data_IF_049836123477
#
_entry.id   IF_049836123477
#
_cell.length_a   1.000
_cell.length_b   1.000
_cell.length_c   1.000
_cell.angle_alpha   90.00
_cell.angle_beta   90.00
_cell.angle_gamma   90.00
#
_symmetry.space_group_name_H-M   'P 1'
#
loop_
_entity.id
_entity.type
_entity.pdbx_description
1 polymer ?
#
# COMPACT_ATOMS: atom_id res chain seq x y z
N UNK A 1 -16.06 -15.74 14.74
CA UNK A 1 -16.67 -15.97 16.28
C UNK A 1 -16.43 -17.38 16.36
N UNK A 2 -16.21 -17.36 17.91
CA UNK A 2 -15.72 -18.75 18.63
C UNK A 2 -17.11 -19.36 18.21
N UNK A 3 -17.10 -20.41 18.19
CA UNK A 3 -18.42 -21.10 18.01
C UNK A 3 -19.20 -21.44 19.33
N UNK A 4 -20.03 -21.86 19.48
CA UNK A 4 -21.58 -22.00 20.55
C UNK A 4 -20.46 -23.39 21.80
N UNK A 5 -19.44 -24.03 21.14
CA UNK A 5 -18.78 -24.99 21.69
C UNK A 5 -17.51 -24.45 22.72
N UNK A 6 -17.59 -22.97 23.03
CA UNK A 6 -16.96 -22.22 24.11
C UNK A 6 -17.10 -22.29 25.43
N UNK A 7 -16.32 -22.38 26.30
CA UNK A 7 -17.00 -22.47 27.61
C UNK A 7 -16.97 -20.21 27.47
N UNK A 8 -18.37 -20.38 28.66
CA UNK A 8 -18.83 -18.91 28.11
C UNK A 8 -18.07 -17.60 28.86
N UNK A 9 -17.68 -18.14 29.92
CA UNK A 9 -17.13 -17.73 30.86
C UNK A 9 -15.36 -16.81 30.21
N UNK A 10 -14.80 -18.51 29.77
CA UNK A 10 -13.32 -18.59 28.71
C UNK A 10 -13.44 -17.53 27.70
N UNK A 11 -14.43 -17.87 27.03
CA UNK A 11 -14.80 -16.29 25.59
C UNK A 11 -14.59 -14.91 26.08
N UNK A 12 -15.58 -15.11 27.36
CA UNK A 12 -15.66 -13.19 27.51
C UNK A 12 -14.29 -12.60 28.16
N UNK A 13 -13.17 -13.70 28.86
CA UNK A 13 -12.24 -13.55 29.21
C UNK A 13 -11.18 -13.41 28.17
N UNK A 14 -10.96 -14.18 27.24
CA UNK A 14 -10.26 -14.19 25.69
C UNK A 14 -10.79 -12.68 25.35
N UNK A 15 -11.95 -12.19 24.95
CA UNK A 15 -12.70 -11.48 24.25
C UNK A 15 -11.54 -10.11 25.15
N UNK A 16 -12.39 -9.93 26.39
CA UNK A 16 -11.82 -8.90 27.38
C UNK A 16 -10.51 -8.63 27.07
N UNK A 17 -9.60 -9.61 27.82
CA UNK A 17 -8.01 -9.20 26.99
C UNK A 17 -7.67 -8.95 25.90
N UNK A 18 -8.10 -9.45 24.84
CA UNK A 18 -7.74 -9.42 23.62
C UNK A 18 -8.04 -7.73 23.14
N UNK A 19 -9.27 -7.16 23.31
CA UNK A 19 -9.84 -5.59 23.44
C UNK A 19 -8.96 -4.80 24.18
N UNK A 20 -8.45 -5.38 25.79
CA UNK A 20 -7.44 -4.17 26.36
C UNK A 20 -6.20 -3.87 25.84
N UNK A 21 -5.93 -4.67 24.70
CA UNK A 21 -4.74 -4.14 24.38
C UNK A 21 -3.44 -4.12 25.23
N UNK A 22 -3.27 -5.28 26.30
CA UNK A 22 -2.41 -5.13 26.88
C UNK A 22 -2.13 -3.49 27.96
N UNK A 23 -3.47 -3.07 28.20
CA UNK A 23 -3.83 -2.41 29.65
C UNK A 23 -4.17 -2.53 30.87
N UNK A 24 -4.61 -4.13 30.01
CA UNK A 24 -5.46 -4.66 31.17
C UNK A 24 -5.13 -5.84 31.28
N UNK A 25 -4.79 -7.04 32.62
CA UNK A 25 -4.02 -8.40 32.53
C UNK A 25 -5.21 -9.10 32.84
N UNK A 26 -5.10 -10.25 32.22
CA UNK A 26 -6.45 -11.63 32.47
C UNK A 26 -6.84 -11.96 33.65
N UNK A 27 -5.33 -11.52 34.51
CA UNK A 27 -5.76 -12.00 36.16
C UNK A 27 -6.54 -10.49 36.74
N UNK A 28 -6.83 -9.59 36.40
CA UNK A 28 -7.31 -8.83 36.67
C UNK A 28 -8.74 -8.75 36.20
N UNK A 29 -8.91 -9.60 34.72
CA UNK A 29 -10.26 -9.37 34.73
C UNK A 29 -11.51 -10.97 35.28
N UNK A 30 -10.03 -11.90 35.53
CA UNK A 30 -10.38 -13.03 35.75
C UNK A 30 -10.86 -13.22 37.30
N UNK A 31 -10.46 -11.48 38.28
CA UNK A 31 -10.79 -11.17 39.73
C UNK A 31 -11.16 -12.24 40.46
N UNK A 32 -12.29 -12.54 40.38
CA UNK A 32 -13.53 -13.04 40.68
C UNK A 32 -14.11 -14.44 40.30
N UNK A 33 -13.30 -14.72 39.56
CA UNK A 33 -13.72 -15.88 39.01
C UNK A 33 -13.35 -17.86 39.75
N UNK A 34 -13.07 -18.76 39.73
CA UNK A 34 -12.92 -19.74 40.32
C UNK A 34 -11.57 -20.13 40.41
N UNK A 35 -10.65 -20.61 41.46
CA UNK A 35 -9.59 -21.00 41.19
C UNK A 35 -8.24 -21.41 39.33
N UNK A 36 -9.45 -22.60 39.21
CA UNK A 36 -8.30 -22.74 37.86
C UNK A 36 -8.69 -21.59 36.66
N UNK A 37 -9.73 -20.18 36.88
CA UNK A 37 -9.41 -19.29 36.01
C UNK A 37 -8.55 -18.33 36.21
N UNK A 38 -8.17 -18.59 37.83
CA UNK A 38 -7.16 -17.58 38.31
C UNK A 38 -5.62 -18.21 37.81
N UNK A 39 -5.82 -19.12 38.04
CA UNK A 39 -4.29 -20.11 37.90
C UNK A 39 -4.10 -19.71 35.97
N UNK A 40 -5.06 -19.93 35.26
CA UNK A 40 -4.84 -19.91 34.34
C UNK A 40 -4.85 -18.06 33.42
N UNK A 41 -4.86 -17.28 34.53
CA UNK A 41 -4.64 -16.10 33.95
C UNK A 41 -3.34 -15.79 34.47
N UNK A 42 -2.91 -16.21 35.36
CA UNK A 42 -1.47 -15.90 36.02
C UNK A 42 -0.59 -16.41 34.69
N UNK A 43 -0.97 -17.68 34.32
CA UNK A 43 -0.21 -18.22 33.61
C UNK A 43 -0.41 -17.54 32.17
N UNK A 44 -1.00 -16.61 31.86
CA UNK A 44 -1.51 -16.17 30.47
C UNK A 44 -0.74 -15.00 30.54
N UNK A 45 -0.70 -14.05 32.06
CA UNK A 45 -0.17 -12.88 32.52
C UNK A 45 1.75 -13.30 31.91
N UNK A 46 2.09 -14.15 32.60
CA UNK A 46 3.85 -14.32 31.94
C UNK A 46 4.28 -14.16 31.01
N UNK A 47 3.09 -15.07 29.67
CA UNK A 47 3.21 -15.04 28.39
C UNK A 47 3.04 -13.67 28.29
N UNK A 48 2.02 -12.79 28.16
CA UNK A 48 1.25 -11.51 27.65
C UNK A 48 0.69 -11.34 26.51
N UNK A 49 0.41 -9.81 26.84
CA UNK A 49 -0.77 -10.00 25.67
C UNK A 49 0.01 -9.75 24.28
N UNK A 50 1.07 -9.02 24.26
CA UNK A 50 1.46 -9.41 22.97
C UNK A 50 2.05 -10.75 22.18
N UNK A 51 2.46 -11.55 23.03
CA UNK A 51 2.60 -13.17 22.92
C UNK A 51 1.27 -13.70 22.83
N UNK A 52 0.19 -13.28 23.14
CA UNK A 52 -1.21 -14.05 23.29
C UNK A 52 -1.88 -13.81 21.32
N UNK A 53 -1.20 -12.52 21.18
CA UNK A 53 -2.07 -11.65 20.28
C UNK A 53 -1.19 -12.50 18.90
N UNK A 54 0.16 -12.74 19.15
CA UNK A 54 0.76 -14.10 17.76
C UNK A 54 0.60 -14.98 18.06
N UNK A 55 -0.86 -16.08 19.26
CA UNK A 55 -0.85 -17.17 18.94
C UNK A 55 -0.49 -17.89 20.05
N UNK A 56 0.31 -17.29 21.12
CA UNK A 56 0.62 -18.04 22.40
C UNK A 56 -0.22 -18.04 23.30
N UNK A 57 -0.61 -19.05 23.79
CA UNK A 57 -2.13 -18.99 24.74
C UNK A 57 -1.01 -20.40 25.83
N UNK A 58 -1.77 -19.44 27.26
CA UNK A 58 -1.71 -20.79 28.36
C UNK A 58 -1.77 -22.07 28.10
N UNK A 59 -1.62 -23.18 28.61
CA UNK A 59 -1.70 -24.23 28.55
C UNK A 59 -3.12 -24.42 29.41
N UNK A 60 -3.58 -23.83 30.28
CA UNK A 60 -4.65 -23.36 31.32
C UNK A 60 -5.64 -23.01 30.47
N UNK A 61 -5.57 -22.33 29.32
CA UNK A 61 -6.98 -22.13 28.59
C UNK A 61 -7.39 -23.72 27.68
N UNK A 62 -6.43 -24.60 27.48
CA UNK A 62 -6.71 -25.56 26.73
C UNK A 62 -7.74 -26.87 27.90
N UNK A 63 -7.15 -26.65 29.29
CA UNK A 63 -7.46 -27.30 29.81
C UNK A 63 -8.98 -26.80 30.83
N UNK A 64 -9.28 -25.83 30.83
CA UNK A 64 -10.57 -25.32 31.14
C UNK A 64 -11.63 -25.78 30.20
N UNK A 65 -11.06 -25.47 28.74
CA UNK A 65 -12.07 -26.00 27.55
C UNK A 65 -12.09 -27.34 27.68
N UNK A 66 -11.25 -28.45 27.79
CA UNK A 66 -11.41 -29.54 28.07
C UNK A 66 -12.28 -30.17 29.04
N UNK A 67 -12.25 -29.36 30.00
CA UNK A 67 -13.46 -29.80 31.42
C UNK A 67 -14.73 -29.28 30.90
N UNK A 68 -15.03 -28.67 30.44
CA UNK A 68 -16.05 -27.94 29.71
C UNK A 68 -16.44 -29.04 28.51
N UNK A 69 -16.04 -29.35 27.24
CA UNK A 69 -16.21 -30.03 26.33
C UNK A 69 -16.60 -31.09 26.86
N UNK A 70 -16.04 -31.94 28.03
CA UNK A 70 -16.24 -33.40 28.41
C UNK A 70 -17.86 -33.22 29.13
N UNK A 71 -18.19 -32.28 29.75
CA UNK A 71 -19.59 -31.80 30.61
C UNK A 71 -20.62 -31.83 29.54
N UNK A 72 -19.99 -31.10 28.62
CA UNK A 72 -21.36 -30.73 27.12
C UNK A 72 -21.59 -31.74 25.89
N UNK A 73 -20.72 -32.50 26.00
CA UNK A 73 -20.53 -33.85 24.98
C UNK A 73 -19.94 -32.90 23.52
N UNK A 74 -19.58 -32.00 23.82
CA UNK A 74 -18.37 -30.90 22.42
C UNK A 74 -17.80 -32.30 21.33
N UNK A 75 -18.24 -32.41 20.19
CA UNK A 75 -17.60 -32.73 18.80
C UNK A 75 -16.57 -32.03 18.88
N UNK A 76 -15.35 -31.04 19.13
CA UNK A 76 -14.62 -30.37 19.05
C UNK A 76 -13.43 -30.60 20.24
N UNK A 77 -12.56 -31.50 19.43
CA UNK A 77 -11.11 -31.94 19.80
C UNK A 77 -10.80 -30.61 21.07
N UNK A 78 -9.79 -30.53 21.70
CA UNK A 78 -9.20 -29.45 22.95
C UNK A 78 -8.29 -29.10 21.75
N UNK A 79 -7.58 -29.85 20.89
CA UNK A 79 -6.37 -29.58 19.95
C UNK A 79 -6.92 -28.30 18.97
N UNK A 80 -8.27 -29.22 18.44
CA UNK A 80 -9.06 -28.04 17.31
C UNK A 80 -9.51 -26.85 17.48
N UNK A 81 -10.28 -27.05 18.99
CA UNK A 81 -10.70 -25.76 19.54
C UNK A 81 -9.18 -24.82 20.19
N UNK A 82 -7.93 -25.30 20.60
CA UNK A 82 -6.78 -24.60 20.65
C UNK A 82 -6.42 -23.67 19.01
N UNK A 83 -6.53 -24.73 18.18
CA UNK A 83 -5.94 -24.16 17.18
C UNK A 83 -7.04 -22.90 16.20
N UNK A 84 -8.28 -23.28 16.84
CA UNK A 84 -9.30 -22.65 15.88
C UNK A 84 -8.90 -20.36 16.80
N UNK A 85 -8.73 -20.57 17.97
CA UNK A 85 -8.34 -19.75 18.88
C UNK A 85 -7.48 -18.89 18.23
N UNK A 86 -6.08 -20.13 18.14
CA UNK A 86 -4.61 -19.12 17.73
C UNK A 86 -5.06 -18.84 16.10
N UNK A 87 -5.94 -19.53 15.34
CA UNK A 87 -6.20 -19.11 14.19
C UNK A 87 -6.84 -17.27 14.36
N UNK A 88 -7.85 -17.62 14.83
CA UNK A 88 -8.53 -16.28 15.38
C UNK A 88 -7.79 -14.95 16.02
N UNK A 89 -6.67 -15.53 16.75
CA UNK A 89 -6.06 -14.32 17.17
C UNK A 89 -5.33 -13.81 15.65
N UNK A 90 -4.47 -14.43 14.96
CA UNK A 90 -3.99 -14.36 14.26
C UNK A 90 -4.75 -13.51 12.94
N UNK A 91 -5.71 -13.91 12.66
CA UNK A 91 -6.58 -13.20 12.07
C UNK A 91 -6.79 -11.99 12.73
N UNK A 92 -7.41 -11.19 13.51
CA UNK A 92 -7.16 -10.20 13.96
C UNK A 92 -6.27 -9.33 14.05
N UNK A 93 -4.98 -9.94 14.21
CA UNK A 93 -3.91 -9.31 13.85
C UNK A 93 -3.27 -8.92 13.04
N UNK A 94 -3.23 -9.78 12.10
CA UNK A 94 -2.94 -9.59 10.70
C UNK A 94 -4.08 -8.61 10.01
N UNK A 95 -5.59 -8.47 10.34
CA UNK A 95 -6.15 -7.44 10.08
C UNK A 95 -6.06 -6.00 10.80
N UNK A 96 -5.27 -5.81 12.13
CA UNK A 96 -5.29 -5.00 12.26
C UNK A 96 -3.66 -4.25 11.88
N UNK A 97 -2.66 -5.11 11.48
CA UNK A 97 -1.77 -4.60 10.46
C UNK A 97 -2.17 -4.48 9.31
N UNK A 98 -3.11 -4.79 8.48
CA UNK A 98 -3.16 -4.40 7.14
C UNK A 98 -3.83 -3.01 7.15
N UNK A 99 -4.75 -2.73 8.55
CA UNK A 99 -5.43 -0.86 8.25
C UNK A 99 -4.11 -0.74 8.56
N UNK A 100 -3.85 -0.57 9.72
CA UNK A 100 -2.53 0.13 9.67
C UNK A 100 -1.63 0.41 8.60
N UNK A 101 -1.52 -0.80 8.00
CA UNK A 101 -0.74 -0.44 6.26
C UNK A 101 -1.12 0.32 5.43
N UNK A 102 -2.73 0.47 5.57
CA UNK A 102 -3.40 1.37 4.68
C UNK A 102 -3.57 2.42 5.09
N UNK A 103 -3.43 2.83 5.94
CA UNK A 103 -3.60 3.91 6.74
C UNK A 103 -2.40 4.85 6.51
N UNK A 104 -1.14 3.94 6.33
CA UNK A 104 0.21 4.66 6.63
C UNK A 104 0.44 4.83 5.00
N UNK A 105 -0.08 3.77 3.89
CA UNK A 105 0.34 4.24 2.82
C UNK A 105 -0.71 4.89 2.14
N UNK A 106 -2.45 5.47 2.72
CA UNK A 106 -3.03 6.44 2.10
C UNK A 106 -2.29 7.81 2.72
N UNK A 107 -1.59 8.17 3.56
CA UNK A 107 -1.13 9.09 4.34
C UNK A 107 -0.04 9.13 3.38
N UNK A 108 1.13 8.64 3.13
CA UNK A 108 2.19 8.39 1.94
C UNK A 108 2.21 8.91 0.37
N UNK A 109 0.55 7.97 0.17
CA UNK A 109 0.23 8.33 -0.69
C UNK A 109 -0.19 10.08 -1.36
N UNK A 110 -0.61 10.58 -0.34
CA UNK A 110 -1.41 11.72 0.19
C UNK A 110 -0.08 13.23 0.16
N UNK A 111 0.92 12.62 0.56
CA UNK A 111 2.23 13.33 0.31
C UNK A 111 2.77 13.17 -1.05
N UNK A 112 3.06 11.92 -1.71
CA UNK A 112 3.31 11.84 -2.94
C UNK A 112 2.60 12.60 -3.59
N UNK A 113 1.57 12.30 -4.03
CA UNK A 113 0.50 13.24 -4.52
C UNK A 113 0.46 15.07 -4.66
N UNK A 114 0.92 15.93 -3.75
CA UNK A 114 1.11 16.98 -3.27
C UNK A 114 2.60 17.20 -3.88
N UNK A 115 3.79 16.55 -3.62
CA UNK A 115 4.44 16.70 -4.63
C UNK A 115 4.95 16.73 -6.12
N UNK A 116 4.04 15.00 -6.13
CA UNK A 116 3.79 15.16 -7.46
C UNK A 116 3.00 16.42 -8.66
N UNK A 117 2.51 17.09 -7.30
CA UNK A 117 1.44 18.04 -8.18
C UNK A 117 2.28 19.23 -8.47
N UNK A 118 3.50 19.45 -7.29
CA UNK A 118 4.64 20.41 -6.84
C UNK A 118 5.27 20.24 -8.35
N UNK A 119 5.94 19.26 -8.65
CA UNK A 119 6.56 18.99 -9.21
C UNK A 119 5.95 18.92 -11.35
N UNK A 120 4.88 18.21 -11.30
CA UNK A 120 4.32 18.82 -12.34
C UNK A 120 3.99 20.51 -13.03
N UNK A 121 3.64 21.00 -11.73
CA UNK A 121 3.28 22.41 -12.37
C UNK A 121 4.84 23.34 -12.06
N UNK A 122 5.42 23.23 -11.53
CA UNK A 122 7.31 23.59 -11.93
C UNK A 122 7.81 23.27 -13.52
N UNK A 123 7.42 21.63 -13.72
CA UNK A 123 7.69 21.27 -15.21
C UNK A 123 6.62 21.93 -16.06
N UNK A 124 5.24 22.47 -16.06
CA UNK A 124 4.47 23.20 -16.92
C UNK A 124 5.43 24.51 -17.40
N UNK A 125 5.50 25.49 -15.88
CA UNK A 125 6.41 26.75 -16.74
C UNK A 125 7.38 26.46 -17.16
N UNK A 126 8.31 25.70 -16.79
CA UNK A 126 9.53 25.24 -17.70
C UNK A 126 9.16 25.53 -18.96
N UNK A 127 8.19 24.50 -19.24
CA UNK A 127 7.87 24.09 -20.66
C UNK A 127 7.22 25.52 -21.60
N UNK A 128 6.56 26.02 -20.70
CA UNK A 128 6.72 27.26 -21.20
C UNK A 128 7.14 28.71 -21.57
N UNK A 129 8.11 28.35 -20.42
CA UNK A 129 9.39 29.67 -20.45
C UNK A 129 10.18 29.47 -21.72
N UNK A 130 10.35 27.88 -22.22
CA UNK A 130 10.85 27.42 -23.56
C UNK A 130 10.33 28.26 -24.76
N UNK A 131 9.07 28.62 -24.68
CA UNK A 131 8.54 29.01 -25.63
C UNK A 131 8.10 27.97 -27.08
N UNK A 132 7.79 28.71 -28.68
CA UNK A 132 7.83 28.14 -29.44
C UNK A 132 9.11 27.78 -30.20
N UNK A 133 10.36 28.03 -29.77
CA UNK A 133 11.10 28.29 -30.74
C UNK A 133 11.90 26.52 -31.12
N UNK A 134 11.38 25.89 -30.08
CA UNK A 134 11.58 24.50 -30.55
C UNK A 134 10.67 23.55 -30.73
N UNK A 135 9.44 23.82 -31.43
CA UNK A 135 8.28 23.34 -32.14
C UNK A 135 7.81 23.58 -33.24
N UNK A 136 7.90 22.45 -33.99
CA UNK A 136 7.61 22.58 -35.40
C UNK A 136 5.98 23.13 -35.69
N UNK A 137 5.86 23.72 -36.97
CA UNK A 137 4.78 24.99 -36.82
C UNK A 137 3.68 24.21 -37.09
N UNK A 138 3.65 22.44 -36.94
CA UNK A 138 2.15 22.03 -36.92
C UNK A 138 2.06 21.51 -35.05
N UNK A 139 3.06 21.85 -34.61
CA UNK A 139 2.86 21.67 -33.27
C UNK A 139 2.67 22.57 -31.99
N UNK A 140 2.71 24.00 -32.87
CA UNK A 140 2.45 25.24 -31.82
C UNK A 140 1.73 25.91 -31.17
N UNK A 141 0.33 24.83 -32.02
CA UNK A 141 -1.06 24.72 -30.98
C UNK A 141 -0.78 24.26 -29.36
N UNK A 142 0.34 23.44 -28.92
CA UNK A 142 0.83 22.60 -28.26
C UNK A 142 0.86 23.89 -26.87
N UNK A 143 1.67 24.97 -27.41
CA UNK A 143 2.18 26.01 -26.74
C UNK A 143 1.17 26.77 -26.80
N UNK A 144 -0.09 27.35 -27.39
CA UNK A 144 -1.08 27.91 -27.47
C UNK A 144 -1.83 28.07 -26.33
N UNK A 145 -1.68 26.83 -25.63
CA UNK A 145 -2.60 26.61 -24.77
C UNK A 145 -3.13 27.20 -23.65
N UNK A 146 -3.76 27.77 -22.81
CA UNK A 146 -4.12 28.44 -21.89
C UNK A 146 -3.36 27.89 -20.57
N UNK A 147 -2.93 28.74 -20.26
CA UNK A 147 -1.78 27.74 -18.95
C UNK A 147 -2.92 27.77 -17.54
N UNK A 148 -3.47 28.37 -17.15
CA UNK A 148 -4.59 28.54 -16.12
C UNK A 148 -5.45 27.14 -16.51
N UNK A 149 -5.67 27.26 -17.67
CA UNK A 149 -6.67 25.67 -17.86
C UNK A 149 -5.88 24.29 -17.60
N UNK A 150 -4.65 24.27 -17.99
CA UNK A 150 -3.58 23.28 -17.71
C UNK A 150 -3.42 23.09 -16.55
N UNK A 151 -3.07 24.46 -15.65
CA UNK A 151 -2.37 23.66 -14.22
C UNK A 151 -4.08 23.79 -13.06
N UNK A 152 -5.16 23.95 -13.66
CA UNK A 152 -6.75 24.66 -12.74
C UNK A 152 -6.63 22.40 -13.10
N UNK A 153 -6.08 21.87 -14.28
CA UNK A 153 -6.95 20.46 -14.66
C UNK A 153 -6.30 19.37 -13.74
N UNK A 154 -6.96 18.49 -13.90
CA UNK A 154 -6.31 17.46 -13.21
C UNK A 154 -4.95 16.72 -13.83
N UNK A 155 -4.68 15.89 -12.70
CA UNK A 155 -3.08 15.70 -12.61
C UNK A 155 -2.62 14.53 -13.92
N UNK A 156 -3.59 14.12 -14.19
CA UNK A 156 -3.65 12.84 -15.73
C UNK A 156 -3.41 14.17 -16.95
N UNK A 157 -4.57 14.78 -16.81
CA UNK A 157 -4.43 15.69 -18.19
C UNK A 157 -3.14 16.66 -18.02
N UNK A 158 -2.47 17.20 -17.16
CA UNK A 158 -1.29 17.61 -16.89
C UNK A 158 -0.50 16.80 -17.57
N UNK A 159 0.07 15.54 -17.25
CA UNK A 159 0.78 14.58 -17.55
C UNK A 159 0.70 14.45 -19.24
N UNK A 160 -0.23 14.52 -20.06
CA UNK A 160 -0.58 14.02 -21.21
C UNK A 160 -0.64 15.23 -22.05
N UNK A 161 -0.21 16.52 -21.37
CA UNK A 161 -0.12 17.71 -22.20
C UNK A 161 1.60 17.70 -21.97
N UNK A 162 2.13 17.68 -20.91
CA UNK A 162 4.27 17.53 -20.99
C UNK A 162 4.28 16.47 -21.78
N UNK A 163 3.82 15.29 -22.00
CA UNK A 163 4.11 14.15 -22.82
C UNK A 163 3.81 14.33 -24.30
N UNK A 164 3.01 15.22 -24.79
CA UNK A 164 2.50 15.49 -25.79
C UNK A 164 3.07 17.14 -26.18
N UNK A 165 3.69 17.84 -25.50
CA UNK A 165 5.02 19.00 -25.41
C UNK A 165 6.23 18.75 -25.91
N UNK A 166 7.04 17.28 -25.25
CA UNK A 166 7.98 17.01 -25.29
C UNK A 166 8.17 16.23 -26.13
N UNK A 167 7.23 15.18 -26.70
CA UNK A 167 7.31 14.29 -27.96
C UNK A 167 7.42 15.17 -29.46
N UNK A 168 7.15 16.23 -29.28
CA UNK A 168 6.75 17.54 -30.22
C UNK A 168 8.20 18.47 -30.19
N UNK A 169 8.18 18.60 -28.81
CA UNK A 169 10.37 19.61 -29.13
C UNK A 169 11.32 18.18 -29.70
N UNK A 170 11.23 16.94 -29.16
CA UNK A 170 12.22 15.00 -29.49
C UNK A 170 11.86 15.29 -31.17
N UNK A 171 10.57 15.65 -31.65
CA UNK A 171 10.23 14.95 -33.01
C UNK A 171 10.79 16.51 -33.97
N UNK A 172 10.93 17.90 -33.28
CA UNK A 172 11.34 18.67 -33.62
C UNK A 172 12.99 18.72 -34.03
N UNK A 173 13.63 18.20 -32.75
CA UNK A 173 15.19 17.81 -32.65
C UNK A 173 15.92 17.16 -33.68
N UNK A 174 14.51 16.21 -34.25
CA UNK A 174 15.24 14.82 -35.17
C UNK A 174 14.74 15.61 -36.25
N UNK A 175 14.34 16.58 -36.51
CA UNK A 175 14.00 16.82 -37.99
C UNK A 175 14.82 18.05 -38.48
N UNK A 176 15.68 18.84 -37.34
CA UNK A 176 16.56 20.02 -37.11
C UNK A 176 18.07 19.39 -37.37
N UNK A 177 18.45 18.01 -37.05
CA UNK A 177 19.30 17.21 -37.08
C UNK A 177 20.34 18.18 -38.55
N UNK A 178 21.35 17.90 -38.55
CA UNK A 178 22.37 18.39 -40.13
C UNK A 178 21.74 17.05 -41.28
N UNK A 179 21.51 18.07 -42.20
CA UNK A 179 21.62 17.46 -43.28
C UNK A 179 22.79 17.30 -43.36
N UNK A 180 23.60 15.90 -43.39
CA UNK A 180 24.62 15.55 -44.35
C UNK A 180 24.43 16.55 -45.71
N UNK A 181 25.37 17.32 -46.39
CA UNK A 181 25.61 17.98 -47.69
C UNK A 181 25.81 17.03 -48.55
N UNK A 182 25.29 15.80 -48.86
CA UNK A 182 25.76 15.22 -49.77
C UNK A 182 26.10 15.81 -50.98
N UNK A 183 27.19 16.44 -50.98
CA UNK A 183 28.05 17.31 -51.84
C UNK A 183 27.55 16.48 -53.66
N UNK A 184 27.07 17.04 -53.89
CA UNK A 184 26.93 17.55 -55.46
C UNK A 184 27.90 17.32 -56.58
N UNK A 185 28.73 15.80 -56.33
CA UNK A 185 30.05 16.12 -57.10
C UNK A 185 29.74 15.49 -59.01
N UNK A 186 29.18 16.73 -59.34
CA UNK A 186 29.16 16.88 -60.93
C UNK A 186 30.30 16.78 -61.15
N UNK A 187 30.98 15.93 -61.92
CA UNK A 187 31.96 15.62 -62.54
C UNK A 187 32.07 15.80 -63.79
N UNK A 188 31.78 17.06 -64.41
CA UNK A 188 32.19 17.24 -66.00
C UNK A 188 33.12 16.39 -66.55
N UNK A 189 32.80 15.52 -67.27
CA UNK A 189 33.52 14.58 -68.20
C UNK A 189 33.59 15.51 -69.29
N UNK A 190 34.92 16.02 -69.67
CA UNK A 190 35.68 17.08 -70.65
C UNK A 190 35.75 16.31 -71.75
N UNK A 191 35.18 15.84 -72.81
CA UNK A 191 35.23 15.06 -74.32
C UNK A 191 36.57 15.88 -74.84
N UNK A 192 37.20 15.61 -75.39
CA UNK A 192 38.60 15.50 -76.07
C UNK A 192 38.66 14.61 -77.17
N UNK A 193 38.18 14.84 -78.44
CA UNK A 193 37.93 13.80 -79.71
C UNK A 193 39.61 14.56 -80.21
N UNK A 194 40.41 13.44 -80.64
CA UNK A 194 41.94 13.78 -81.28
C UNK A 194 42.17 12.61 -81.97
N UNK A 195 41.68 12.28 -83.79
CA UNK A 195 42.10 12.19 -84.32
C UNK A 195 42.94 10.41 -84.34
#
# INVERSE_FOLDING_TARGET
MMGVDTDPDLRECIVEYAKGRGTITMSEICWNMDAWFRQMARDQDEIGWRRFMEGMVSKGLREIQTMYSAINGSNVSPEQWTTGVIIKLLEVTHGQWLYRCIQVHDRAQGTLATLRKKELQKEIKTQQETGYDDLLEEDQYLAEVNLEDVESSSGERQEYWLVAIRAAREASALRGGPQSDEGHNSSARDGRIIR
#
